data_IF_322639909748
#
_entry.id   IF_322639909748
#
_cell.length_a   1.000
_cell.length_b   1.000
_cell.length_c   1.000
_cell.angle_alpha   90.00
_cell.angle_beta   90.00
_cell.angle_gamma   90.00
#
_symmetry.space_group_name_H-M   'P 1'
#
loop_
_entity.id
_entity.type
_entity.pdbx_description
1 polymer ?
#
# COMPACT_ATOMS: atom_id res chain seq x y z
N UNK A 1 1.02 -21.26 -7.44
CA UNK A 1 1.07 -19.82 -7.09
C UNK A 1 -0.43 -19.53 -7.25
N UNK A 2 -1.06 -18.64 -6.51
CA UNK A 2 -2.62 -18.33 -6.79
C UNK A 2 -2.90 -17.34 -7.58
N UNK A 3 -3.39 -16.88 -8.67
CA UNK A 3 -3.26 -15.29 -9.05
C UNK A 3 -2.94 -14.17 -8.38
N UNK A 4 -3.36 -14.18 -7.48
CA UNK A 4 -3.60 -13.08 -6.19
C UNK A 4 -2.32 -12.91 -5.64
N UNK A 5 -1.78 -14.49 -5.44
CA UNK A 5 -0.54 -14.11 -5.14
C UNK A 5 0.75 -13.50 -5.91
N UNK A 6 0.66 -14.22 -7.02
CA UNK A 6 1.42 -13.21 -8.52
C UNK A 6 1.28 -11.95 -8.64
N UNK A 7 0.17 -11.42 -8.29
CA UNK A 7 -0.42 -9.85 -8.54
C UNK A 7 0.72 -9.07 -7.30
N UNK A 8 0.26 -9.53 -6.06
CA UNK A 8 0.84 -8.90 -4.67
C UNK A 8 2.23 -9.23 -5.23
N UNK A 9 2.93 -10.30 -5.40
CA UNK A 9 4.42 -10.12 -5.47
C UNK A 9 5.03 -9.21 -6.60
N UNK A 10 4.40 -9.19 -8.11
CA UNK A 10 4.62 -8.09 -9.15
C UNK A 10 4.45 -7.16 -8.30
N UNK A 11 2.95 -6.77 -7.82
CA UNK A 11 3.46 -4.98 -8.08
C UNK A 11 3.79 -4.59 -6.48
N UNK A 12 4.46 -5.32 -5.63
CA UNK A 12 5.15 -5.12 -4.33
C UNK A 12 6.54 -4.78 -5.63
N UNK A 13 7.10 -5.62 -5.92
CA UNK A 13 8.04 -5.45 -6.75
C UNK A 13 8.52 -4.11 -7.54
N UNK A 14 7.22 -4.24 -8.06
CA UNK A 14 7.32 -2.25 -8.82
C UNK A 14 7.04 -1.41 -8.26
N UNK A 15 6.48 -1.61 -7.26
CA UNK A 15 6.55 -0.07 -6.12
C UNK A 15 7.48 0.01 -5.54
N UNK A 16 8.38 -1.46 -5.32
CA UNK A 16 9.78 -1.20 -4.41
C UNK A 16 10.93 -0.22 -5.60
N UNK A 17 11.08 -1.10 -6.07
CA UNK A 17 11.33 -0.21 -7.66
C UNK A 17 11.74 0.80 -7.71
N UNK A 18 10.04 1.69 -7.11
CA UNK A 18 9.94 3.10 -7.49
C UNK A 18 10.10 3.37 -6.66
N UNK A 19 10.85 3.19 -5.65
CA UNK A 19 11.27 3.84 -4.25
C UNK A 19 9.56 4.16 -3.81
N UNK A 20 8.59 3.69 -3.55
CA UNK A 20 8.00 3.93 -2.68
C UNK A 20 8.36 3.40 -0.83
N UNK A 21 8.11 3.91 0.27
CA UNK A 21 7.90 3.30 1.38
C UNK A 21 7.51 2.20 1.48
N UNK A 22 7.60 1.43 2.42
CA UNK A 22 7.39 -0.31 2.64
C UNK A 22 5.84 0.15 2.77
N UNK A 23 5.34 0.83 3.59
CA UNK A 23 3.97 1.03 3.90
C UNK A 23 2.74 1.35 2.95
N UNK A 24 3.66 2.14 2.04
CA UNK A 24 3.17 1.95 0.52
C UNK A 24 2.70 1.03 -0.23
N UNK A 25 4.06 0.45 -0.33
CA UNK A 25 3.90 -0.81 -0.92
C UNK A 25 3.21 -1.49 -0.63
N UNK A 26 3.02 -1.75 0.36
CA UNK A 26 1.78 -3.01 1.28
C UNK A 26 0.73 -2.99 0.58
N UNK A 27 0.38 -1.46 1.16
CA UNK A 27 -0.98 -0.80 1.21
C UNK A 27 -1.75 -1.28 -0.47
N UNK A 28 -0.72 -0.86 -1.54
CA UNK A 28 -0.68 -0.66 -2.98
C UNK A 28 -1.16 -2.04 -3.35
N UNK A 29 -0.15 -2.90 -2.56
CA UNK A 29 -0.44 -4.35 -3.58
C UNK A 29 -1.43 -5.24 -2.45
N UNK A 30 -1.99 -4.57 -1.37
CA UNK A 30 -3.39 -5.03 -1.03
C UNK A 30 -4.29 -4.45 -1.84
N UNK A 31 -4.34 -3.50 -2.10
CA UNK A 31 -5.52 -2.61 -3.07
C UNK A 31 -5.44 -3.25 -4.77
N UNK A 32 -4.31 -3.54 -5.09
CA UNK A 32 -4.64 -4.55 -6.41
C UNK A 32 -5.05 -5.66 -6.23
N UNK A 33 -4.73 -6.60 -5.46
CA UNK A 33 -4.98 -7.88 -4.78
C UNK A 33 -6.81 -7.64 -4.56
N UNK A 34 -7.32 -6.58 -3.91
CA UNK A 34 -8.42 -6.48 -3.96
C UNK A 34 -9.40 -6.28 -5.01
N UNK A 35 -8.73 -5.53 -6.08
CA UNK A 35 -9.26 -4.85 -7.28
C UNK A 35 -9.76 -6.37 -7.80
N UNK A 36 -8.65 -7.39 -8.16
CA UNK A 36 -8.82 -8.42 -8.75
C UNK A 36 -9.89 -9.24 -8.51
N UNK A 37 -9.71 -9.40 -6.90
CA UNK A 37 -10.90 -10.26 -6.25
C UNK A 37 -12.38 -9.89 -6.84
N UNK A 38 -12.72 -8.33 -6.90
CA UNK A 38 -14.10 -7.81 -7.34
C UNK A 38 -14.28 -7.91 -8.66
N UNK A 39 -13.19 -8.29 -9.33
CA UNK A 39 -13.07 -8.46 -11.00
C UNK A 39 -13.84 -10.05 -11.21
N UNK A 40 -14.75 -10.25 -11.23
CA UNK A 40 -15.56 -11.83 -11.66
C UNK A 40 -15.39 -12.00 -13.03
N UNK A 41 -15.04 -10.99 -14.08
CA UNK A 41 -14.94 -11.66 -15.53
C UNK A 41 -13.66 -12.07 -15.91
N UNK A 42 -13.70 -13.41 -15.97
CA UNK A 42 -12.32 -14.04 -17.10
C UNK A 42 -11.84 -13.71 -17.88
N UNK A 43 -12.62 -12.85 -18.96
CA UNK A 43 -12.25 -12.30 -20.23
C UNK A 43 -11.39 -11.54 -20.38
N UNK A 44 -11.15 -10.80 -19.29
CA UNK A 44 -10.46 -9.70 -19.45
C UNK A 44 -9.13 -9.82 -18.71
N UNK A 45 -8.73 -11.14 -19.01
CA UNK A 45 -7.64 -11.24 -17.50
C UNK A 45 -5.59 -11.05 -18.00
N UNK A 46 -6.09 -10.96 -19.81
CA UNK A 46 -4.43 -10.69 -20.17
C UNK A 46 -4.40 -9.01 -19.86
N UNK A 47 -4.83 -8.26 -19.46
CA UNK A 47 -4.86 -6.84 -19.21
C UNK A 47 -5.30 -6.31 -18.07
N UNK A 48 -5.65 -7.44 -17.09
CA UNK A 48 -6.14 -7.25 -15.44
C UNK A 48 -4.28 -6.85 -15.23
N UNK A 49 -3.90 -7.32 -15.29
CA UNK A 49 -2.26 -7.16 -14.07
C UNK A 49 -1.98 -5.51 -14.22
N UNK A 50 -1.98 -4.96 -15.99
CA UNK A 50 -1.58 -3.57 -15.97
C UNK A 50 -2.75 -2.62 -15.22
N UNK A 51 -4.13 -3.05 -15.23
CA UNK A 51 -4.72 -2.30 -14.18
C UNK A 51 -4.87 -2.06 -13.23
N UNK A 52 -4.60 -3.45 -12.40
CA UNK A 52 -4.46 -3.75 -10.96
C UNK A 52 -3.31 -2.96 -10.48
N UNK A 53 -1.91 -2.51 -11.52
CA UNK A 53 -0.44 -1.99 -11.12
C UNK A 53 -0.79 -0.22 -11.44
N UNK A 54 -1.56 -0.01 -12.45
CA UNK A 54 -2.14 1.25 -12.20
C UNK A 54 -2.42 1.81 -11.35
N UNK A 55 -3.65 1.18 -11.03
CA UNK A 55 -4.58 1.77 -9.63
C UNK A 55 -3.58 2.14 -8.27
N UNK A 56 -2.55 0.14 -8.08
CA UNK A 56 -1.71 0.86 -6.99
C UNK A 56 -1.06 1.41 -7.48
N UNK A 57 -0.31 1.94 -8.13
CA UNK A 57 0.57 3.00 -8.62
C UNK A 57 -0.28 4.71 -8.04
N UNK A 58 -1.45 4.77 -8.66
CA UNK A 58 -2.02 6.07 -8.46
C UNK A 58 -2.66 6.10 -6.78
N UNK A 59 -2.93 4.77 -6.49
CA UNK A 59 -2.90 4.47 -4.28
C UNK A 59 -1.90 5.18 -4.33
N UNK A 60 -0.55 4.35 -4.57
CA UNK A 60 1.12 4.88 -3.72
C UNK A 60 1.35 6.38 -4.02
N UNK A 61 1.18 6.94 -5.31
CA UNK A 61 1.16 8.38 -5.63
C UNK A 61 0.28 9.14 -4.72
N UNK A 62 -0.90 8.73 -4.49
CA UNK A 62 -1.90 9.69 -3.55
C UNK A 62 -1.58 9.40 -1.53
N UNK A 63 -0.94 8.51 -1.87
CA UNK A 63 -0.50 8.27 -0.32
C UNK A 63 0.71 8.88 0.17
N UNK A 64 1.81 8.81 -0.71
CA UNK A 64 3.22 9.29 -1.33
C UNK A 64 3.24 10.98 -0.22
N UNK A 65 2.30 11.58 -1.06
CA UNK A 65 1.85 13.14 -1.04
C UNK A 65 1.26 13.14 0.66
N UNK A 66 -0.11 11.88 1.10
CA UNK A 66 0.16 11.98 2.59
C UNK A 66 1.14 11.69 3.66
N UNK A 67 2.28 11.15 3.39
CA UNK A 67 3.22 10.48 4.19
C UNK A 67 3.56 11.51 3.51
N UNK A 68 3.86 11.86 3.04
CA UNK A 68 5.50 13.42 3.08
C UNK A 68 4.32 14.14 4.08
N UNK A 69 3.40 14.45 4.32
CA UNK A 69 2.07 15.23 5.27
C UNK A 69 2.15 14.77 6.63
N UNK A 70 2.15 13.15 6.87
CA UNK A 70 2.17 12.68 7.96
C UNK A 70 3.51 12.44 8.55
N UNK A 71 4.79 12.10 7.73
CA UNK A 71 6.76 12.13 8.48
C UNK A 71 6.47 13.60 8.96
N UNK A 72 5.81 14.65 8.61
CA UNK A 72 5.80 15.89 9.20
C UNK A 72 5.03 16.18 10.52
N UNK A 73 4.31 15.12 10.96
CA UNK A 73 4.00 14.87 11.58
C UNK A 73 4.81 14.36 13.10
N UNK A 74 5.04 12.92 12.46
CA UNK A 74 6.25 11.97 13.14
C UNK A 74 7.83 12.25 13.53
N UNK A 75 7.77 13.07 14.74
CA UNK A 75 9.10 13.76 15.42
C UNK A 75 8.75 14.73 16.64
N UNK A 76 8.95 13.97 17.88
CA UNK A 76 9.14 12.94 18.84
C UNK A 76 8.14 13.24 20.36
N UNK A 77 7.31 12.29 20.68
CA UNK A 77 6.78 12.18 22.44
C UNK A 77 6.63 10.95 22.45
N UNK A 78 7.45 10.20 22.86
CA UNK A 78 7.48 8.78 24.03
C UNK A 78 8.24 8.74 25.08
N UNK A 79 8.34 9.76 25.91
CA UNK A 79 9.40 10.15 27.03
C UNK A 79 7.89 10.67 28.19
N UNK A 80 8.11 9.25 28.40
CA UNK A 80 7.58 9.14 30.61
C UNK A 80 6.12 10.23 30.81
N UNK A 81 4.92 9.70 31.45
CA UNK A 81 5.11 9.25 32.58
C UNK A 81 3.83 8.68 33.18
N UNK A 82 3.63 7.80 33.23
CA UNK A 82 2.74 6.74 33.80
C UNK A 82 2.64 7.01 35.50
N UNK A 83 2.19 8.29 36.08
CA UNK A 83 2.07 8.82 37.23
C UNK A 83 0.96 9.47 37.31
N UNK A 84 0.05 8.77 37.28
CA UNK A 84 -1.43 9.08 38.15
C UNK A 84 -1.72 8.91 39.54
N UNK A 85 -0.82 9.00 40.24
CA UNK A 85 -0.79 9.78 41.90
C UNK A 85 -1.85 10.99 42.11
N UNK A 86 -2.99 10.88 42.44
CA UNK A 86 -3.84 11.91 42.96
C UNK A 86 -4.07 11.63 44.62
N UNK A 87 -3.65 12.23 45.02
CA UNK A 87 -4.43 12.46 46.61
C UNK A 87 -5.75 12.83 47.01
#
# INVERSE_FOLDING_TARGET
>A
MSPEEFIKKHITDVLTGEGFPVEVVRGGAEHGVDYYRRCSQASRKGSMFADCLFRARQWAVGQTTTVERKQAKKKPDKRGNLSSGLF
#
